data_IF_975695492938
#
_entry.id   IF_975695492938
#
_cell.length_a   1.000
_cell.length_b   1.000
_cell.length_c   1.000
_cell.angle_alpha   90.00
_cell.angle_beta   90.00
_cell.angle_gamma   90.00
#
_symmetry.space_group_name_H-M   'P 1'
#
loop_
_entity.id
_entity.type
_entity.pdbx_description
1 polymer ?
#
# COMPACT_ATOMS: atom_id res chain seq x y z
N UNK A 1 -33.04 -38.30 -69.41
CA UNK A 1 -32.73 -38.08 -68.63
C UNK A 1 -31.97 -37.66 -68.15
N UNK A 2 -32.06 -36.14 -67.19
CA UNK A 2 -30.78 -35.09 -66.82
C UNK A 2 -29.86 -35.47 -65.84
N UNK A 3 -27.92 -34.90 -66.86
CA UNK A 3 -27.65 -34.56 -65.56
C UNK A 3 -27.31 -33.71 -64.33
N UNK A 4 -27.43 -34.46 -63.20
CA UNK A 4 -27.42 -33.76 -62.14
C UNK A 4 -26.29 -33.52 -61.87
N UNK A 5 -25.55 -32.58 -61.75
CA UNK A 5 -24.13 -32.38 -61.45
C UNK A 5 -24.20 -31.85 -59.94
N UNK A 6 -23.46 -32.31 -58.82
CA UNK A 6 -24.04 -31.80 -57.72
C UNK A 6 -22.70 -31.05 -57.39
N UNK A 7 -22.54 -29.93 -57.02
CA UNK A 7 -21.27 -29.16 -56.15
C UNK A 7 -21.06 -29.66 -55.02
N UNK A 8 -20.10 -30.08 -54.50
CA UNK A 8 -20.12 -30.66 -53.27
C UNK A 8 -19.26 -29.40 -52.99
N UNK A 9 -19.66 -28.59 -52.45
CA UNK A 9 -18.74 -27.26 -51.80
C UNK A 9 -17.64 -27.82 -50.70
N UNK A 10 -16.30 -27.74 -50.94
CA UNK A 10 -15.43 -27.75 -49.90
C UNK A 10 -15.57 -26.59 -49.05
N UNK A 11 -15.79 -26.71 -47.35
CA UNK A 11 -15.39 -25.59 -46.53
C UNK A 11 -14.15 -25.87 -45.67
N UNK A 12 -13.27 -25.81 -46.26
CA UNK A 12 -12.02 -25.61 -45.08
C UNK A 12 -12.41 -24.39 -44.50
N UNK A 13 -12.27 -24.54 -43.45
CA UNK A 13 -12.50 -23.79 -42.45
C UNK A 13 -10.80 -23.29 -42.02
N UNK A 14 -9.98 -22.27 -42.67
CA UNK A 14 -8.58 -22.30 -42.23
C UNK A 14 -9.06 -22.24 -40.89
N UNK A 15 -7.79 -23.03 -40.23
CA UNK A 15 -7.20 -23.01 -38.71
C UNK A 15 -6.56 -21.50 -38.99
N UNK A 16 -7.03 -20.49 -38.30
CA UNK A 16 -6.24 -19.40 -39.03
C UNK A 16 -5.17 -19.78 -37.14
N UNK A 17 -3.98 -19.47 -37.42
CA UNK A 17 -2.52 -19.67 -36.44
C UNK A 17 -3.13 -18.84 -34.78
N UNK A 18 -2.78 -19.43 -33.90
CA UNK A 18 -2.88 -19.27 -32.48
C UNK A 18 -2.12 -17.74 -32.28
N UNK A 19 -0.71 -17.51 -33.09
CA UNK A 19 -0.42 -16.19 -33.19
C UNK A 19 -1.43 -14.88 -33.57
N UNK A 20 -1.83 -15.35 -35.10
CA UNK A 20 -2.53 -14.48 -35.77
C UNK A 20 -3.93 -14.27 -34.80
N UNK A 21 -4.68 -14.77 -34.55
CA UNK A 21 -5.39 -14.71 -32.97
C UNK A 21 -5.36 -13.77 -32.23
N UNK A 22 -3.92 -14.06 -31.40
CA UNK A 22 -3.39 -13.02 -30.06
C UNK A 22 -3.35 -11.78 -31.15
N UNK A 23 -2.39 -11.75 -32.44
CA UNK A 23 -2.35 -10.25 -32.85
C UNK A 23 -3.10 -9.20 -32.84
N UNK A 24 -4.46 -9.94 -33.05
CA UNK A 24 -5.54 -9.24 -33.71
C UNK A 24 -6.59 -8.90 -32.45
N UNK A 25 -6.45 -9.74 -31.61
CA UNK A 25 -6.60 -9.61 -29.95
C UNK A 25 -5.92 -8.36 -30.03
N UNK A 26 -5.36 -8.49 -29.44
CA UNK A 26 -4.14 -7.05 -29.29
C UNK A 26 -4.51 -5.57 -29.96
N UNK A 27 -4.23 -5.97 -31.34
CA UNK A 27 -5.28 -4.63 -32.12
C UNK A 27 -6.68 -4.40 -31.85
N UNK A 28 -7.42 -5.13 -30.97
CA UNK A 28 -8.42 -4.78 -30.75
C UNK A 28 -8.81 -3.99 -29.61
N UNK A 29 -8.03 -4.67 -28.71
CA UNK A 29 -7.83 -3.95 -27.58
C UNK A 29 -7.19 -2.48 -27.26
N UNK A 30 -6.22 -2.41 -28.04
CA UNK A 30 -4.98 -1.27 -28.71
C UNK A 30 -6.27 -0.09 -29.05
N UNK A 31 -6.88 -0.63 -30.23
CA UNK A 31 -8.37 0.30 -31.06
C UNK A 31 -9.32 0.57 -29.37
N UNK A 32 -9.57 -0.02 -29.04
CA UNK A 32 -10.75 0.07 -27.49
C UNK A 32 -10.16 1.68 -26.91
N UNK A 33 -8.87 1.28 -26.82
CA UNK A 33 -8.13 1.69 -25.56
C UNK A 33 -8.07 3.55 -25.82
N UNK A 34 -7.66 3.34 -27.42
CA UNK A 34 -7.68 4.81 -28.19
C UNK A 34 -9.10 5.50 -28.32
N UNK A 35 -9.95 5.06 -28.34
CA UNK A 35 -11.42 4.72 -27.99
C UNK A 35 -11.93 5.39 -26.89
N UNK A 36 -11.34 4.96 -25.72
CA UNK A 36 -11.75 5.64 -24.13
C UNK A 36 -11.05 7.01 -24.01
N UNK A 37 -11.94 7.80 -24.05
CA UNK A 37 -11.33 9.21 -23.81
C UNK A 37 -11.20 9.56 -22.28
N UNK A 38 -9.67 9.42 -22.11
CA UNK A 38 -9.71 9.66 -20.71
C UNK A 38 -9.37 10.58 -20.09
N UNK A 39 -9.74 11.91 -21.27
CA UNK A 39 -10.33 13.59 -20.77
C UNK A 39 -11.40 13.49 -20.29
N UNK A 40 -12.47 13.24 -20.85
CA UNK A 40 -14.28 12.49 -20.14
C UNK A 40 -14.39 12.20 -18.61
N UNK A 41 -13.22 11.21 -18.68
CA UNK A 41 -13.45 10.39 -17.15
C UNK A 41 -13.25 10.91 -16.24
N UNK A 42 -11.77 11.65 -16.61
CA UNK A 42 -11.10 12.83 -15.91
C UNK A 42 -11.49 13.90 -15.42
N UNK A 43 -12.55 14.43 -16.09
CA UNK A 43 -13.49 15.44 -16.24
C UNK A 43 -14.61 14.91 -14.76
N UNK A 44 -15.40 13.59 -15.42
CA UNK A 44 -16.21 13.46 -14.53
C UNK A 44 -15.76 13.38 -12.92
N UNK A 45 -14.80 12.74 -12.99
CA UNK A 45 -14.30 12.21 -11.79
C UNK A 45 -14.10 13.89 -11.18
N UNK A 46 -13.40 14.77 -11.25
CA UNK A 46 -13.06 15.73 -11.18
C UNK A 46 -14.51 16.80 -10.47
N UNK A 47 -15.57 16.66 -11.47
CA UNK A 47 -16.95 17.26 -11.39
C UNK A 47 -17.43 16.70 -9.70
N UNK A 48 -17.29 15.10 -9.61
CA UNK A 48 -17.82 14.43 -8.40
C UNK A 48 -17.19 15.13 -7.70
N UNK A 49 -16.00 15.16 -7.44
CA UNK A 49 -14.90 15.11 -6.67
C UNK A 49 -15.62 16.75 -5.92
N UNK A 50 -15.58 17.82 -6.60
CA UNK A 50 -15.75 18.94 -6.71
C UNK A 50 -17.43 19.18 -5.96
N UNK A 51 -18.43 18.82 -6.02
CA UNK A 51 -19.73 18.46 -6.10
C UNK A 51 -19.43 18.24 -4.46
N UNK A 52 -18.93 17.01 -4.00
CA UNK A 52 -18.77 16.26 -2.85
C UNK A 52 -18.08 17.41 -1.80
N UNK A 53 -16.96 18.23 -2.48
CA UNK A 53 -16.30 19.31 -1.10
C UNK A 53 -17.46 20.45 -1.05
N UNK A 54 -18.49 20.96 -1.83
CA UNK A 54 -19.38 21.79 -1.50
C UNK A 54 -20.78 21.35 -0.68
N UNK A 55 -20.90 19.82 -0.71
CA UNK A 55 -21.92 19.27 0.45
C UNK A 55 -21.36 18.96 1.25
N UNK A 56 -20.08 19.04 1.91
CA UNK A 56 -19.27 18.78 2.87
C UNK A 56 -19.00 20.25 3.44
N UNK A 57 -18.82 21.51 2.78
CA UNK A 57 -19.09 22.81 3.29
C UNK A 57 -20.37 23.33 3.66
N UNK A 58 -21.47 23.10 2.71
CA UNK A 58 -23.19 23.58 3.28
C UNK A 58 -23.20 23.09 4.60
N UNK A 59 -23.03 21.59 4.84
CA UNK A 59 -23.18 20.74 6.35
C UNK A 59 -22.57 21.78 7.14
N UNK A 60 -21.38 22.62 7.01
CA UNK A 60 -20.42 23.12 8.18
C UNK A 60 -20.95 24.45 8.44
N UNK A 61 -21.43 25.42 7.89
CA UNK A 61 -22.41 26.33 7.64
C UNK A 61 -23.24 26.70 8.58
N UNK A 62 -24.54 25.33 8.03
CA UNK A 62 -25.76 25.24 9.10
C UNK A 62 -25.73 24.89 10.29
N UNK A 63 -24.52 25.02 11.25
CA UNK A 63 -24.24 24.45 12.53
C UNK A 63 -23.65 26.15 13.17
N UNK A 64 -23.72 26.98 13.26
CA UNK A 64 -22.71 28.26 13.28
C UNK A 64 -23.76 29.35 13.83
N UNK A 65 -24.96 29.20 13.54
CA UNK A 65 -26.21 30.29 14.21
C UNK A 65 -26.94 29.97 15.21
N UNK A 66 -25.99 30.08 16.18
CA UNK A 66 -26.49 30.00 17.51
C UNK A 66 -25.49 30.45 18.94
N UNK A 67 -25.08 31.75 19.00
CA UNK A 67 -24.23 32.26 20.16
C UNK A 67 -24.16 34.06 20.29
N UNK A 68 -25.20 34.51 20.79
CA UNK A 68 -25.50 36.03 20.88
C UNK A 68 -25.90 36.78 21.96
N UNK A 69 -25.48 37.04 22.57
CA UNK A 69 -25.80 38.44 23.62
C UNK A 69 -25.19 38.09 25.38
N UNK A 70 -24.69 38.79 26.14
CA UNK A 70 -24.29 40.01 25.92
C UNK A 70 -23.43 40.66 26.74
N UNK A 71 -22.16 41.75 26.65
CA UNK A 71 -21.43 42.85 27.16
C UNK A 71 -21.02 42.59 28.69
N UNK A 72 -19.76 43.75 29.14
CA UNK A 72 -19.19 43.71 30.59
C UNK A 72 -19.29 44.96 31.08
N UNK A 73 -19.39 46.01 31.93
CA UNK A 73 -17.69 46.12 32.73
C UNK A 73 -17.39 45.84 34.02
N UNK A 74 -16.07 45.74 33.88
CA UNK A 74 -14.68 47.18 34.79
C UNK A 74 -15.03 46.89 36.56
N UNK A 75 -14.46 46.74 37.24
CA UNK A 75 -13.10 47.53 38.43
C UNK A 75 -12.30 47.15 39.00
N UNK A 76 -10.76 47.58 39.00
CA UNK A 76 -10.13 48.24 40.12
C UNK A 76 -9.79 47.01 41.27
N UNK A 77 -9.22 46.76 42.53
CA UNK A 77 -8.19 47.40 42.41
C UNK A 77 -6.82 46.86 43.22
N UNK A 78 -5.52 46.67 43.43
CA UNK A 78 -4.45 46.45 44.01
C UNK A 78 -4.20 45.33 44.90
N UNK A 79 -3.34 44.34 44.88
CA UNK A 79 -1.47 44.75 46.05
C UNK A 79 -1.25 43.74 45.43
N UNK A 80 0.85 43.78 45.84
CA UNK A 80 1.97 42.80 45.88
C UNK A 80 1.85 42.89 47.00
N UNK A 81 2.98 42.11 47.63
CA UNK A 81 3.56 40.67 47.30
C UNK A 81 4.05 39.43 48.27
N UNK A 82 5.50 38.99 47.90
CA UNK A 82 5.60 37.29 48.08
C UNK A 82 6.28 36.69 49.42
N UNK A 83 7.06 36.01 49.30
CA UNK A 83 7.13 34.29 48.72
C UNK A 83 7.03 33.24 49.62
N UNK A 84 7.46 31.93 49.37
CA UNK A 84 8.15 30.69 50.17
C UNK A 84 8.03 29.40 49.97
N UNK A 85 8.87 28.85 49.19
CA UNK A 85 9.28 27.20 48.72
C UNK A 85 9.42 26.52 50.49
N UNK A 86 9.15 25.18 51.26
CA UNK A 86 9.59 24.48 50.38
C UNK A 86 8.79 22.87 50.66
N UNK A 87 8.83 21.94 50.25
CA UNK A 87 8.86 20.62 50.61
C UNK A 87 7.59 19.95 51.68
N UNK A 88 7.28 18.69 50.95
CA UNK A 88 6.49 17.66 51.74
C UNK A 88 6.37 16.57 50.82
N UNK A 89 6.99 15.56 50.95
CA UNK A 89 6.78 14.41 50.69
C UNK A 89 5.29 13.61 51.27
N UNK A 90 4.20 12.86 50.49
CA UNK A 90 3.21 12.20 51.04
C UNK A 90 2.69 11.15 50.24
N UNK A 91 3.53 9.51 50.18
CA UNK A 91 3.29 8.37 49.77
C UNK A 91 2.27 8.14 50.04
N UNK A 92 1.41 7.73 49.00
CA UNK A 92 -0.42 7.37 49.32
C UNK A 92 -0.61 6.15 48.09
N UNK A 93 -0.56 5.05 48.88
CA UNK A 93 -0.72 3.64 47.69
C UNK A 93 -2.66 3.87 47.55
N UNK A 94 -2.78 3.75 46.40
CA UNK A 94 -4.14 3.03 45.80
C UNK A 94 -4.06 2.47 44.81
N UNK A 95 -5.33 1.66 45.04
CA UNK A 95 -5.02 -0.03 44.34
C UNK A 95 -5.10 0.20 42.42
N UNK A 96 -5.33 -0.94 42.11
CA UNK A 96 -5.07 -0.95 40.34
C UNK A 96 -6.42 -1.22 39.67
N UNK A 97 -6.46 -0.16 38.99
CA UNK A 97 -7.24 -0.11 37.61
C UNK A 97 -6.59 0.44 36.74
N UNK A 98 -6.25 0.31 35.71
CA UNK A 98 -5.89 1.49 34.37
C UNK A 98 -5.62 0.65 32.96
N UNK A 99 -6.51 -0.31 32.48
CA UNK A 99 -6.52 -0.68 31.28
C UNK A 99 -5.41 -0.92 30.57
N UNK A 100 -5.07 -2.52 31.09
CA UNK A 100 -3.96 -3.03 29.25
C UNK A 100 -4.14 -2.66 28.39
N UNK A 101 -4.17 -1.55 27.67
CA UNK A 101 -4.08 -1.32 26.05
C UNK A 101 -2.84 -1.91 25.82
N UNK A 102 -3.54 -3.32 25.68
CA UNK A 102 -2.40 -3.92 24.14
C UNK A 102 -2.53 -3.55 23.36
N UNK A 103 -0.88 -2.57 23.10
CA UNK A 103 -0.64 -2.64 21.95
C UNK A 103 -0.31 -3.79 21.23
N UNK A 104 -1.37 -3.67 20.25
CA UNK A 104 -1.36 -4.97 19.43
C UNK A 104 0.27 -4.37 18.72
N UNK A 105 1.11 -5.57 18.99
CA UNK A 105 2.57 -5.66 17.79
C UNK A 105 2.10 -5.24 16.62
N UNK A 106 2.60 -4.49 15.44
CA UNK A 106 2.55 -4.00 14.55
C UNK A 106 2.41 -4.84 13.38
N UNK A 107 3.56 -6.18 14.30
CA UNK A 107 3.52 -7.56 13.21
C UNK A 107 2.13 -7.73 13.50
N UNK A 108 1.36 -8.36 14.77
CA UNK A 108 -0.16 -9.22 14.64
C UNK A 108 -0.82 -8.08 13.78
N UNK A 109 -0.46 -6.93 13.44
CA UNK A 109 -1.46 -6.58 12.17
C UNK A 109 -1.64 -6.96 10.91
N UNK A 110 -0.87 -7.82 10.53
CA UNK A 110 -0.58 -8.71 9.46
C UNK A 110 -1.06 -9.86 9.53
N UNK A 111 -1.43 -10.60 10.18
CA UNK A 111 -1.70 -11.97 10.27
C UNK A 111 -2.99 -12.08 9.41
N UNK A 112 -3.87 -11.31 9.91
CA UNK A 112 -5.01 -11.69 8.55
C UNK A 112 -5.18 -10.82 7.18
N UNK A 113 -3.77 -10.53 7.00
CA UNK A 113 -3.60 -9.97 5.36
C UNK A 113 -4.33 -11.47 4.52
N UNK A 114 -4.37 -11.36 3.31
CA UNK A 114 -4.82 -12.37 2.45
C UNK A 114 -3.29 -12.80 2.17
N UNK A 115 -2.47 -12.19 1.51
CA UNK A 115 -0.73 -12.74 1.56
C UNK A 115 0.12 -12.58 2.88
N UNK A 116 0.53 -12.96 2.96
CA UNK A 116 1.42 -13.19 3.67
C UNK A 116 2.52 -12.17 3.78
N UNK A 117 2.77 -11.70 5.37
CA UNK A 117 4.03 -10.70 5.01
C UNK A 117 5.30 -10.90 6.11
N UNK A 118 6.59 -10.84 5.11
CA UNK A 118 7.48 -11.31 6.04
C UNK A 118 8.65 -10.37 6.10
N UNK A 119 8.89 -9.67 6.65
CA UNK A 119 9.76 -8.49 7.24
C UNK A 119 11.58 -9.52 7.13
N UNK A 120 12.49 -8.82 6.29
CA UNK A 120 13.75 -9.53 7.13
C UNK A 120 14.22 -8.42 8.00
N UNK A 121 14.94 -9.05 8.85
CA UNK A 121 15.30 -8.46 10.44
C UNK A 121 15.90 -6.89 9.76
N UNK A 122 16.35 -6.53 8.78
CA UNK A 122 16.93 -5.30 8.10
C UNK A 122 15.59 -4.55 7.62
N UNK A 123 14.88 -5.13 7.30
CA UNK A 123 13.37 -4.03 7.09
C UNK A 123 13.00 -3.53 8.08
N UNK A 124 12.77 -5.15 9.21
CA UNK A 124 12.20 -4.38 10.27
C UNK A 124 12.99 -3.30 10.94
N UNK A 125 14.15 -3.41 11.43
CA UNK A 125 15.27 -2.45 11.93
C UNK A 125 14.94 -0.56 11.39
N UNK A 126 14.89 -1.11 9.98
CA UNK A 126 14.48 0.30 9.24
C UNK A 126 13.59 0.61 9.07
N UNK A 127 12.24 0.15 9.19
CA UNK A 127 11.29 0.43 9.50
C UNK A 127 10.85 1.16 11.01
N UNK A 128 11.37 0.36 11.85
CA UNK A 128 10.91 0.75 13.20
C UNK A 128 12.20 2.34 13.53
N UNK A 129 13.34 2.58 12.66
CA UNK A 129 13.96 3.24 12.68
C UNK A 129 13.19 4.87 11.98
N UNK A 130 12.27 4.97 11.67
CA UNK A 130 11.88 6.07 10.78
C UNK A 130 10.80 6.18 11.79
N UNK A 131 10.21 8.12 10.82
CA UNK A 131 9.67 8.82 12.06
C UNK A 131 8.02 8.25 12.16
N UNK A 132 7.31 8.80 12.87
CA UNK A 132 5.95 7.90 13.55
C UNK A 132 5.14 8.16 12.08
N UNK A 133 5.23 9.19 11.40
CA UNK A 133 4.77 8.85 10.20
C UNK A 133 4.81 8.59 9.08
N UNK A 134 5.94 8.62 8.83
CA UNK A 134 6.82 7.22 7.91
C UNK A 134 6.27 5.68 8.00
N UNK A 135 6.59 5.58 9.09
CA UNK A 135 6.40 4.01 9.88
C UNK A 135 5.17 3.71 9.66
N UNK A 136 3.64 4.59 10.17
CA UNK A 136 2.06 4.53 9.74
C UNK A 136 1.92 4.17 8.04
N UNK A 137 2.77 5.24 7.13
CA UNK A 137 2.59 5.24 5.80
C UNK A 137 3.17 4.13 5.50
N UNK A 138 4.07 3.58 6.14
CA UNK A 138 4.77 2.16 5.45
C UNK A 138 3.77 0.85 6.00
N UNK A 139 3.16 1.11 7.30
CA UNK A 139 2.30 -0.25 7.59
C UNK A 139 0.84 0.02 7.12
N UNK A 140 0.37 1.18 6.56
CA UNK A 140 -0.76 0.98 5.75
C UNK A 140 -0.30 0.50 4.01
N UNK A 141 0.70 0.52 3.55
CA UNK A 141 0.94 0.59 2.44
C UNK A 141 0.96 -1.30 2.20
N UNK A 142 1.75 -1.33 3.45
CA UNK A 142 2.42 -2.97 3.67
C UNK A 142 1.00 -3.29 3.67
N UNK A 143 -0.58 -3.28 4.67
CA UNK A 143 -1.90 -3.90 4.32
C UNK A 143 -2.06 -4.17 3.48
N UNK A 144 -2.23 -2.49 2.40
CA UNK A 144 -2.75 -2.53 1.13
C UNK A 144 -2.73 -3.69 0.25
N UNK A 145 -0.69 -3.76 0.28
CA UNK A 145 -0.19 -5.07 -0.30
C UNK A 145 -0.94 -6.32 0.17
N UNK A 146 -0.61 -6.36 1.54
CA UNK A 146 -1.17 -7.97 2.42
C UNK A 146 -3.05 -8.12 1.80
N UNK A 147 -3.49 -7.34 1.16
CA UNK A 147 -4.92 -7.76 0.81
C UNK A 147 -4.86 -7.94 -0.84
N UNK A 148 -3.90 -7.86 -0.93
CA UNK A 148 -3.48 -8.55 -2.71
C UNK A 148 -3.94 -7.15 -4.04
N UNK A 149 -4.16 -6.01 -3.17
CA UNK A 149 -3.86 -4.92 -4.01
C UNK A 149 -2.73 -4.62 -4.64
N UNK A 150 -2.67 -4.47 -6.22
CA UNK A 150 -1.63 -4.33 -7.01
C UNK A 150 -1.93 -3.15 -8.07
N UNK A 151 -1.47 -2.02 -8.02
CA UNK A 151 -1.45 -0.89 -8.38
C UNK A 151 -0.02 -0.64 -8.93
N UNK A 152 0.11 0.02 -10.50
CA UNK A 152 1.32 0.20 -10.99
C UNK A 152 2.68 0.74 -10.09
N UNK A 153 1.95 2.49 -9.10
CA UNK A 153 2.44 2.44 -8.08
C UNK A 153 2.57 1.77 -6.77
N UNK A 154 1.97 1.32 -6.33
CA UNK A 154 1.87 0.45 -5.19
C UNK A 154 3.16 -1.42 -5.95
N UNK A 155 3.15 -1.95 -6.67
CA UNK A 155 3.58 -2.44 -7.39
C UNK A 155 5.00 -2.29 -8.40
N UNK A 156 5.46 -1.45 -8.59
CA UNK A 156 6.21 -1.21 -9.60
C UNK A 156 7.26 -1.66 -9.53
N UNK A 157 7.53 -2.71 -10.52
CA UNK A 157 8.50 -3.94 -10.93
C UNK A 157 9.78 -3.35 -11.28
N UNK A 158 11.02 -3.53 -10.75
CA UNK A 158 12.35 -3.50 -10.67
C UNK A 158 12.75 -4.32 -12.31
N UNK A 159 13.57 -3.31 -13.14
CA UNK A 159 14.29 -3.81 -14.12
C UNK A 159 15.72 -4.22 -13.95
N UNK A 160 16.26 -4.58 -14.39
CA UNK A 160 17.76 -5.44 -14.67
C UNK A 160 17.93 -6.16 -13.74
N UNK A 161 17.08 -6.85 -13.06
CA UNK A 161 17.41 -7.84 -11.74
C UNK A 161 17.49 -9.38 -12.38
N UNK A 162 17.84 -10.41 -12.12
CA UNK A 162 17.16 -11.62 -13.12
C UNK A 162 15.74 -11.95 -12.81
N UNK A 163 15.35 -12.82 -13.88
CA UNK A 163 13.86 -12.44 -14.46
C UNK A 163 13.23 -13.25 -13.40
N UNK A 164 13.82 -14.96 -12.50
CA UNK A 164 13.30 -15.03 -11.64
C UNK A 164 13.56 -14.57 -10.11
N UNK A 165 13.73 -13.41 -10.01
CA UNK A 165 13.63 -12.55 -8.60
C UNK A 165 12.32 -11.45 -9.07
N UNK A 166 11.26 -11.98 -8.31
CA UNK A 166 9.97 -10.87 -8.88
C UNK A 166 10.06 -10.07 -7.80
N UNK A 167 11.10 -8.96 -7.96
CA UNK A 167 11.67 -7.15 -7.33
C UNK A 167 10.53 -6.39 -7.64
N UNK A 168 10.15 -5.67 -6.13
CA UNK A 168 9.44 -4.86 -6.31
C UNK A 168 8.98 -3.43 -5.56
N UNK A 169 8.74 -2.26 -6.08
CA UNK A 169 9.40 -1.32 -5.61
C UNK A 169 7.71 -0.23 -5.08
N UNK A 170 7.44 -0.23 -3.74
CA UNK A 170 6.51 0.65 -3.77
C UNK A 170 6.68 1.88 -2.58
N UNK A 171 5.54 3.34 -2.93
CA UNK A 171 6.28 4.42 -2.78
C UNK A 171 5.19 4.23 -1.45
N UNK A 172 5.57 5.15 -0.14
CA UNK A 172 5.26 5.36 0.97
C UNK A 172 5.20 6.79 1.08
N UNK A 173 6.64 7.62 0.70
CA UNK A 173 6.38 8.97 0.79
C UNK A 173 7.60 9.72 -0.76
N UNK A 174 7.32 10.82 -0.75
CA UNK A 174 8.01 11.52 -1.58
C UNK A 174 9.45 10.85 -1.74
N UNK A 175 10.17 10.67 -0.85
CA UNK A 175 11.58 10.00 -0.75
C UNK A 175 11.87 8.45 -0.88
N UNK A 176 10.48 7.89 0.26
CA UNK A 176 10.67 6.75 1.13
C UNK A 176 10.22 5.52 -0.16
N UNK A 177 10.88 4.53 0.16
CA UNK A 177 10.00 3.23 -0.96
C UNK A 177 10.48 1.93 -0.04
N UNK A 178 9.68 0.66 -0.52
CA UNK A 178 9.21 -0.36 0.02
C UNK A 178 10.30 -1.18 -0.91
N UNK A 179 11.29 -2.24 -0.71
CA UNK A 179 11.68 -3.06 -1.93
C UNK A 179 11.16 -4.17 -1.33
N UNK A 180 10.96 -4.86 -1.99
CA UNK A 180 9.83 -6.18 -1.94
C UNK A 180 9.87 -7.54 -2.87
N UNK A 181 9.73 -8.54 -2.73
CA UNK A 181 9.62 -9.44 -3.27
C UNK A 181 8.15 -10.07 -3.46
N UNK A 182 7.58 -10.60 -4.56
CA UNK A 182 6.76 -11.87 -4.27
C UNK A 182 7.57 -13.01 -4.37
N UNK A 183 7.67 -13.63 -3.01
CA UNK A 183 8.61 -14.94 -2.46
C UNK A 183 8.08 -16.30 -3.19
N UNK A 184 8.17 -17.90 -2.93
CA UNK A 184 7.73 -18.64 -2.48
C UNK A 184 8.21 -18.86 -0.35
N UNK A 185 7.31 -19.03 -0.01
CA UNK A 185 8.22 -19.89 1.30
C UNK A 185 7.19 -20.23 2.61
N UNK A 186 7.81 -20.68 3.48
CA UNK A 186 7.24 -21.76 4.57
C UNK A 186 6.18 -20.72 5.03
N UNK A 187 4.77 -21.51 5.10
CA UNK A 187 3.52 -20.36 6.03
C UNK A 187 3.17 -21.32 6.91
N UNK A 188 3.41 -20.75 8.17
CA UNK A 188 2.73 -21.11 9.69
C UNK A 188 1.51 -21.03 9.80
N UNK A 189 0.92 -20.19 9.29
CA UNK A 189 -0.72 -19.63 9.40
C UNK A 189 -1.68 -20.44 9.23
N UNK A 190 -1.35 -21.79 8.83
CA UNK A 190 -1.88 -23.05 8.66
C UNK A 190 -1.46 -24.14 10.01
N UNK A 191 -2.39 -24.92 10.41
CA UNK A 191 -1.88 -26.34 11.69
C UNK A 191 -0.85 -26.98 10.51
N UNK A 192 -1.11 -27.43 9.36
CA UNK A 192 -0.25 -27.95 8.47
C UNK A 192 0.88 -26.69 7.68
N UNK A 193 1.77 -26.93 7.49
CA UNK A 193 2.85 -25.91 7.02
C UNK A 193 2.61 -26.21 5.45
N UNK A 194 2.60 -25.08 5.06
CA UNK A 194 2.65 -24.97 3.54
C UNK A 194 3.49 -24.02 2.55
N UNK A 195 3.96 -24.39 1.36
CA UNK A 195 4.61 -23.05 0.60
C UNK A 195 3.79 -22.44 0.40
N UNK A 196 3.71 -20.89 0.30
CA UNK A 196 2.90 -19.76 -0.09
C UNK A 196 3.39 -19.01 -0.57
N UNK A 197 2.67 -18.48 -1.22
CA UNK A 197 3.13 -17.06 -1.87
C UNK A 197 3.15 -16.12 -1.28
N UNK A 198 4.32 -15.40 -0.76
CA UNK A 198 4.18 -14.43 0.25
C UNK A 198 5.10 -12.97 0.08
N UNK A 199 4.50 -11.55 0.43
CA UNK A 199 5.79 -10.65 -0.04
C UNK A 199 6.68 -10.91 1.09
N UNK A 200 7.54 -10.61 0.84
CA UNK A 200 9.11 -10.58 1.46
C UNK A 200 9.12 -9.04 1.39
N UNK A 201 9.05 -8.53 2.64
CA UNK A 201 9.96 -7.26 2.97
C UNK A 201 11.76 -7.12 2.94
N UNK A 202 12.31 -6.35 1.58
CA UNK A 202 14.23 -6.89 2.09
C UNK A 202 14.40 -5.36 2.32
N UNK A 203 14.07 -4.39 1.89
CA UNK A 203 14.31 -2.81 2.99
C UNK A 203 13.10 -1.90 3.05
N UNK A 204 13.23 -0.95 3.62
CA UNK A 204 12.30 0.12 3.74
C UNK A 204 13.66 1.33 3.55
N UNK A 205 13.68 2.42 2.54
CA UNK A 205 14.02 3.14 2.35
C UNK A 205 13.94 4.68 2.11
N UNK A 206 14.36 5.65 3.35
CA UNK A 206 13.60 6.95 3.65
C UNK A 206 14.00 7.47 2.33
N UNK A 207 15.19 7.42 1.62
CA UNK A 207 15.73 8.16 0.71
C UNK A 207 15.97 7.46 -0.79
N UNK A 208 15.21 7.60 -1.85
CA UNK A 208 15.35 6.64 -2.91
C UNK A 208 16.67 7.02 -4.04
N UNK A 209 17.43 7.79 -3.58
CA UNK A 209 18.88 7.78 -4.33
C UNK A 209 19.74 6.92 -3.84
N UNK A 210 19.03 6.02 -2.74
CA UNK A 210 20.09 4.55 -2.22
C UNK A 210 19.30 3.18 -2.81
N UNK A 211 18.31 3.49 -3.44
CA UNK A 211 17.27 2.35 -3.54
C UNK A 211 17.83 1.50 -4.71
N UNK A 212 18.82 1.82 -5.73
CA UNK A 212 19.82 1.24 -6.68
C UNK A 212 20.36 0.33 -6.00
N UNK A 213 21.62 0.65 -4.93
CA UNK A 213 22.13 0.14 -4.10
C UNK A 213 21.56 -0.83 -3.24
N UNK A 214 20.34 -0.67 -2.86
CA UNK A 214 19.69 -2.14 -2.27
C UNK A 214 19.28 -2.86 -3.30
N UNK A 215 18.08 -2.43 -4.54
CA UNK A 215 18.25 -3.51 -5.24
C UNK A 215 19.63 -4.54 -5.93
N UNK A 216 21.07 -4.03 -6.01
CA UNK A 216 21.50 -4.86 -6.15
C UNK A 216 22.21 -5.74 -5.39
N UNK A 217 21.86 -4.83 -4.12
CA UNK A 217 21.91 -6.08 -2.77
C UNK A 217 20.84 -7.18 -3.16
N UNK A 218 19.74 -7.07 -3.22
CA UNK A 218 18.77 -7.95 -3.10
C UNK A 218 18.98 -8.88 -4.75
N UNK A 219 19.37 -8.41 -5.50
CA UNK A 219 20.06 -9.21 -7.10
C UNK A 219 21.07 -10.24 -6.49
N UNK A 220 22.26 -9.52 -5.88
CA UNK A 220 23.07 -10.27 -5.50
C UNK A 220 22.72 -11.81 -4.39
N UNK A 221 22.18 -11.33 -3.57
CA UNK A 221 21.84 -12.25 -2.43
C UNK A 221 20.85 -13.52 -3.23
N UNK A 222 20.05 -12.94 -4.08
CA UNK A 222 19.44 -14.21 -4.25
C UNK A 222 20.11 -15.19 -5.37
N UNK A 223 21.56 -14.51 -5.91
CA UNK A 223 22.00 -15.48 -6.93
C UNK A 223 22.51 -15.71 -6.10
N UNK A 224 23.20 -15.84 -4.84
CA UNK A 224 24.37 -16.33 -3.92
C UNK A 224 23.30 -17.19 -3.26
N UNK A 225 22.00 -17.39 -3.12
CA UNK A 225 21.13 -18.19 -2.67
C UNK A 225 21.11 -19.55 -3.43
N UNK A 226 20.93 -18.99 -5.24
CA UNK A 226 20.72 -19.91 -5.66
C UNK A 226 21.77 -20.88 -5.78
N UNK A 227 22.94 -20.48 -5.96
CA UNK A 227 24.39 -21.13 -5.93
C UNK A 227 24.76 -21.72 -4.54
N UNK A 228 23.80 -21.86 -3.97
CA UNK A 228 24.08 -22.55 -2.51
C UNK A 228 22.90 -23.79 -2.27
N UNK A 229 21.92 -23.78 -3.27
CA UNK A 229 21.25 -24.88 -3.73
C UNK A 229 21.64 -26.30 -4.97
N UNK A 230 23.25 -25.44 -5.17
CA UNK A 230 23.31 -26.52 -6.77
C UNK A 230 24.40 -27.55 -5.96
N UNK A 231 24.75 -27.30 -5.09
CA UNK A 231 26.03 -27.98 -3.90
C UNK A 231 25.37 -29.38 -3.59
#
# INVERSE_FOLDING_TARGET
YSEVVMPCGQTKKAKRSLKDQIEEAMKTVEKTLRTLDRRGIIKELTEISTAKAEEEQKLKEESADLDSSTDPPVVEETTVPPPTTPQGQTIQRVAPTTEQKIEKTEEESFADCKWEIVLTDKAKRQWEALDPKDRSAVSKTLLVLGEGHRSISLSKKITGVPTTLKLYESKFSKGGRILWEEAVDFSYRYEKAFYTDIIRVWFVVSQHDQLQKYVQKCAKSHQLGLQGRVT
#
